data_IF_486863276535
#
_entry.id   IF_486863276535
#
_cell.length_a   1.000
_cell.length_b   1.000
_cell.length_c   1.000
_cell.angle_alpha   90.00
_cell.angle_beta   90.00
_cell.angle_gamma   90.00
#
_symmetry.space_group_name_H-M   'P 1'
#
loop_
_entity.id
_entity.type
_entity.pdbx_description
1 polymer ?
#
# COMPACT_ATOMS: atom_id res chain seq x y z
N UNK A 1 -34.72 -26.29 59.20
CA UNK A 1 -33.73 -26.28 58.49
C UNK A 1 -33.75 -25.48 57.43
N UNK A 2 -32.92 -24.40 57.60
CA UNK A 2 -32.56 -23.32 56.59
C UNK A 2 -31.45 -24.00 55.74
N UNK A 3 -31.07 -23.97 54.77
CA UNK A 3 -30.18 -23.94 53.76
C UNK A 3 -29.70 -22.56 53.28
N UNK A 4 -28.33 -21.96 53.47
CA UNK A 4 -28.07 -21.07 53.32
C UNK A 4 -26.79 -21.48 52.09
N UNK A 5 -27.30 -20.80 51.12
CA UNK A 5 -26.95 -20.47 49.51
C UNK A 5 -25.64 -19.41 49.78
N UNK A 6 -24.34 -20.12 50.01
CA UNK A 6 -23.27 -19.53 49.99
C UNK A 6 -22.90 -18.93 48.43
N UNK A 7 -22.89 -17.46 48.56
CA UNK A 7 -22.58 -16.93 47.08
C UNK A 7 -20.52 -17.42 47.28
N UNK A 8 -20.41 -17.61 45.70
CA UNK A 8 -19.12 -18.20 45.07
C UNK A 8 -18.56 -16.24 44.47
N UNK A 9 -17.54 -15.72 45.29
CA UNK A 9 -16.80 -14.73 44.57
C UNK A 9 -16.19 -15.27 43.29
N UNK A 10 -16.50 -14.60 42.09
CA UNK A 10 -15.68 -14.87 40.88
C UNK A 10 -14.83 -13.84 40.85
N UNK A 11 -13.53 -14.49 40.37
CA UNK A 11 -12.32 -13.06 40.50
C UNK A 11 -12.15 -12.39 39.31
N UNK A 12 -11.89 -11.22 39.59
CA UNK A 12 -11.87 -10.52 38.23
C UNK A 12 -11.11 -11.14 37.49
N UNK A 13 -11.43 -10.55 36.29
CA UNK A 13 -10.43 -11.01 34.69
C UNK A 13 -9.14 -10.30 34.53
N UNK A 14 -8.19 -10.76 34.09
CA UNK A 14 -6.90 -9.90 33.54
C UNK A 14 -7.41 -8.90 32.65
N UNK A 15 -6.62 -7.61 33.22
CA UNK A 15 -6.60 -6.73 32.38
C UNK A 15 -5.88 -6.76 30.79
N UNK A 16 -6.98 -6.28 30.05
CA UNK A 16 -6.36 -6.11 28.67
C UNK A 16 -5.09 -5.42 28.48
N UNK A 17 -3.91 -5.42 27.65
CA UNK A 17 -2.73 -4.78 27.36
C UNK A 17 -3.65 -3.65 26.77
N UNK A 18 -3.51 -2.11 27.42
CA UNK A 18 -3.77 -1.16 26.82
C UNK A 18 -2.34 -0.70 25.39
N UNK A 19 -2.20 -1.24 24.44
CA UNK A 19 -1.57 -0.52 23.15
C UNK A 19 -1.65 1.19 23.10
N UNK A 20 -0.20 1.40 23.37
CA UNK A 20 0.02 2.98 22.82
C UNK A 20 -0.66 3.19 21.67
N UNK A 21 -1.45 3.90 20.94
CA UNK A 21 -1.70 4.19 19.08
C UNK A 21 -0.47 4.93 19.08
N UNK A 22 0.22 4.57 18.12
CA UNK A 22 1.09 5.35 17.41
C UNK A 22 0.97 6.49 16.17
N UNK A 23 0.25 6.92 16.74
CA UNK A 23 -0.40 8.47 16.36
C UNK A 23 0.43 9.12 14.90
N UNK A 24 2.35 8.91 15.41
CA UNK A 24 2.87 9.43 14.35
C UNK A 24 2.66 8.42 13.10
N UNK A 25 2.55 7.07 13.30
CA UNK A 25 2.70 6.20 11.85
C UNK A 25 1.10 6.36 11.08
N UNK A 26 0.26 6.46 11.94
CA UNK A 26 -1.08 7.15 11.26
C UNK A 26 -1.29 8.42 10.55
N UNK A 27 -0.36 9.61 11.29
CA UNK A 27 0.01 10.76 10.36
C UNK A 27 0.91 10.45 8.71
N UNK A 28 1.62 9.91 9.22
CA UNK A 28 2.99 9.04 7.87
C UNK A 28 1.60 8.72 6.94
N UNK A 29 0.84 7.48 7.25
CA UNK A 29 0.30 6.86 6.39
C UNK A 29 -1.16 7.84 5.55
N UNK A 30 -1.65 8.69 6.20
CA UNK A 30 -2.70 9.77 5.73
C UNK A 30 -1.34 10.77 5.14
N UNK A 31 -0.29 11.09 5.45
CA UNK A 31 0.91 11.98 4.29
C UNK A 31 0.72 11.05 3.40
N UNK A 32 1.31 9.80 2.82
CA UNK A 32 1.56 9.02 2.08
C UNK A 32 0.36 8.96 0.96
N UNK A 33 -0.83 8.47 1.33
CA UNK A 33 -2.59 8.58 0.98
C UNK A 33 -2.89 10.20 0.24
N UNK A 34 -2.39 11.14 0.87
CA UNK A 34 -3.10 12.49 0.53
C UNK A 34 -2.00 12.81 -0.72
N UNK A 35 -0.63 12.76 -0.70
CA UNK A 35 0.65 12.35 -1.57
C UNK A 35 0.36 11.46 -2.47
N UNK A 36 -0.01 10.46 -2.89
CA UNK A 36 -0.61 9.58 -3.42
C UNK A 36 -2.34 10.34 -4.64
N UNK A 37 -2.76 10.34 -3.61
CA UNK A 37 -4.22 11.43 -4.10
C UNK A 37 -3.65 12.82 -5.18
N UNK A 38 -2.69 13.46 -4.70
CA UNK A 38 -2.22 14.50 -5.08
C UNK A 38 -1.46 14.11 -6.48
N UNK A 39 -0.60 13.09 -6.30
CA UNK A 39 0.34 12.77 -7.62
C UNK A 39 -0.69 11.83 -8.63
N UNK A 40 -1.47 11.45 -8.60
CA UNK A 40 -2.71 10.90 -9.43
C UNK A 40 -3.12 11.97 -9.94
N UNK A 41 -3.82 13.73 -9.67
CA UNK A 41 -4.25 14.67 -9.69
C UNK A 41 -3.38 15.19 -10.88
N UNK A 42 -1.97 14.83 -10.39
CA UNK A 42 -1.08 15.56 -11.04
C UNK A 42 -0.56 15.16 -12.25
N UNK A 43 -0.93 14.20 -12.45
CA UNK A 43 -0.79 13.19 -13.82
C UNK A 43 -1.21 12.97 -14.58
N UNK A 44 -3.06 13.74 -14.22
CA UNK A 44 -3.69 14.22 -15.14
C UNK A 44 -3.63 15.74 -16.00
N UNK A 45 -3.23 16.61 -15.24
CA UNK A 45 -2.90 17.82 -15.54
C UNK A 45 -1.20 17.50 -16.56
N UNK A 46 -0.15 16.94 -16.24
CA UNK A 46 1.22 16.80 -16.65
C UNK A 46 0.51 16.30 -17.92
N UNK A 47 0.29 15.15 -18.14
CA UNK A 47 -0.32 14.08 -19.16
C UNK A 47 -0.43 15.19 -20.06
N UNK A 48 -1.46 16.04 -20.26
CA UNK A 48 -1.60 17.79 -20.91
C UNK A 48 -0.46 17.86 -21.52
N UNK A 49 0.03 18.70 -20.88
CA UNK A 49 1.34 19.42 -20.73
C UNK A 49 2.81 18.97 -21.13
N UNK A 50 3.10 17.29 -20.86
CA UNK A 50 4.74 16.65 -20.96
C UNK A 50 4.90 16.22 -22.08
N UNK A 51 3.60 16.06 -23.15
CA UNK A 51 4.07 15.09 -24.38
C UNK A 51 5.11 15.31 -25.18
N UNK A 52 6.21 16.33 -24.85
CA UNK A 52 7.38 16.90 -25.65
C UNK A 52 8.29 17.47 -25.03
N UNK A 53 8.53 17.34 -23.94
CA UNK A 53 9.99 18.07 -23.22
C UNK A 53 10.40 17.02 -21.80
N UNK A 54 9.79 15.92 -21.51
CA UNK A 54 9.69 15.17 -19.57
C UNK A 54 11.15 14.30 -19.96
N UNK A 55 12.19 14.25 -20.31
CA UNK A 55 12.65 13.08 -20.18
C UNK A 55 14.14 13.19 -19.72
N UNK A 56 14.48 14.19 -19.48
CA UNK A 56 15.68 14.02 -18.75
C UNK A 56 15.76 14.98 -17.79
N UNK A 57 14.89 16.11 -16.94
CA UNK A 57 14.89 16.41 -16.09
C UNK A 57 13.95 16.07 -14.78
N UNK A 58 13.60 14.74 -14.58
CA UNK A 58 12.95 14.18 -13.87
C UNK A 58 13.96 13.67 -13.16
N UNK A 59 14.99 12.67 -13.22
CA UNK A 59 16.17 12.15 -12.44
C UNK A 59 16.75 13.07 -11.86
N UNK A 60 17.16 14.25 -12.07
CA UNK A 60 18.21 15.29 -11.43
C UNK A 60 17.31 15.53 -10.35
N UNK A 61 16.27 16.36 -10.34
CA UNK A 61 15.06 16.82 -9.65
C UNK A 61 14.76 16.27 -7.92
N UNK A 62 14.59 14.74 -8.57
CA UNK A 62 14.12 13.89 -7.41
C UNK A 62 14.90 13.75 -6.13
N UNK A 63 16.49 13.29 -7.20
CA UNK A 63 17.40 13.12 -5.59
C UNK A 63 17.82 14.22 -5.10
N UNK A 64 18.13 15.17 -5.52
CA UNK A 64 18.55 16.26 -4.89
C UNK A 64 17.56 16.85 -3.57
N UNK A 65 15.62 16.31 -3.42
CA UNK A 65 15.00 16.82 -2.86
C UNK A 65 14.62 15.81 -1.61
N UNK A 66 15.11 14.62 -2.21
CA UNK A 66 14.18 13.64 -0.81
C UNK A 66 15.71 13.13 -0.20
N UNK A 67 16.57 13.29 0.01
CA UNK A 67 18.01 12.80 0.16
C UNK A 67 18.09 11.88 0.03
N UNK A 68 17.71 11.18 -0.46
CA UNK A 68 17.43 9.30 -0.43
C UNK A 68 17.44 8.93 -2.00
N UNK A 69 18.22 7.37 -2.21
CA UNK A 69 18.15 6.68 -3.31
C UNK A 69 16.83 6.19 -3.21
N UNK A 70 15.93 7.05 -4.40
CA UNK A 70 14.90 6.40 -5.22
C UNK A 70 15.02 6.18 -6.14
N UNK A 71 14.54 4.81 -7.11
CA UNK A 71 14.78 4.72 -8.29
C UNK A 71 13.23 4.33 -8.59
N UNK A 72 13.32 5.02 -10.08
CA UNK A 72 11.72 5.55 -10.66
C UNK A 72 11.60 4.82 -12.14
N UNK A 73 10.91 3.44 -12.20
CA UNK A 73 11.17 3.59 -13.74
C UNK A 73 9.89 3.74 -14.15
N UNK A 74 9.71 4.63 -15.21
CA UNK A 74 8.16 5.20 -15.71
C UNK A 74 8.55 5.36 -17.69
N UNK A 75 7.20 4.82 -18.30
CA UNK A 75 6.81 4.55 -19.79
C UNK A 75 6.67 3.38 -20.21
N UNK A 76 6.75 3.28 -21.57
CA UNK A 76 6.47 1.92 -22.12
C UNK A 76 7.52 1.13 -21.69
N UNK A 77 7.28 -0.09 -21.12
CA UNK A 77 7.92 -1.31 -21.16
C UNK A 77 8.86 -1.98 -19.09
N UNK A 78 7.94 -0.77 -18.52
CA UNK A 78 8.59 -0.78 -17.14
C UNK A 78 7.37 -2.69 -16.70
N UNK A 79 8.45 -3.12 -15.64
CA UNK A 79 8.11 -4.28 -15.71
C UNK A 79 8.08 -4.57 -13.98
N UNK A 80 7.40 -5.33 -13.59
CA UNK A 80 7.39 -5.77 -12.01
C UNK A 80 8.71 -5.75 -11.58
N UNK A 81 9.09 -5.38 -9.99
CA UNK A 81 9.94 -5.37 -9.60
C UNK A 81 10.68 -6.37 -9.47
N UNK A 82 11.93 -6.64 -9.95
CA UNK A 82 12.65 -8.13 -9.20
C UNK A 82 13.25 -8.12 -8.36
N UNK A 83 13.37 -7.32 -7.89
CA UNK A 83 13.47 -7.48 -5.77
C UNK A 83 12.20 -7.61 -4.76
N UNK A 84 11.29 -6.88 -5.48
CA UNK A 84 9.82 -7.41 -4.88
C UNK A 84 9.92 -8.76 -3.58
N UNK A 85 9.51 -8.81 -2.81
CA UNK A 85 9.50 -9.42 -1.58
C UNK A 85 8.70 -11.08 -2.48
N UNK A 86 8.85 -11.79 -2.15
CA UNK A 86 8.52 -13.61 -3.00
C UNK A 86 7.57 -13.81 -2.61
N UNK A 87 7.07 -13.03 -0.82
CA UNK A 87 5.75 -13.25 -0.53
C UNK A 87 4.34 -12.32 -1.41
N UNK A 88 5.18 -11.26 -2.17
CA UNK A 88 4.01 -10.45 -2.95
C UNK A 88 3.76 -11.17 -3.89
N UNK A 89 2.60 -12.01 -4.32
CA UNK A 89 2.37 -11.91 -5.41
C UNK A 89 2.65 -11.57 -6.81
N UNK A 90 3.13 -11.79 -7.94
CA UNK A 90 2.69 -11.00 -9.35
C UNK A 90 1.94 -10.23 -9.46
N UNK A 91 1.66 -9.20 -9.91
CA UNK A 91 0.08 -8.76 -10.68
C UNK A 91 0.84 -8.84 -12.19
N UNK A 92 -0.14 -9.99 -12.58
CA UNK A 92 -0.32 -10.19 -14.18
C UNK A 92 -0.85 -9.36 -14.92
N UNK A 93 -1.95 -8.66 -14.21
CA UNK A 93 -3.19 -8.32 -15.39
C UNK A 93 -2.87 -6.41 -15.66
N UNK A 94 -2.99 -6.19 -16.96
CA UNK A 94 -3.29 -5.00 -16.72
C UNK A 94 -1.67 -4.51 -17.18
N UNK A 95 -1.72 -3.07 -17.75
CA UNK A 95 -0.27 -2.83 -17.91
C UNK A 95 0.33 -1.74 -16.63
N UNK A 96 1.88 -2.11 -16.25
CA UNK A 96 2.26 -1.70 -15.58
C UNK A 96 2.96 0.05 -16.11
N UNK A 97 2.22 0.95 -15.59
CA UNK A 97 2.95 2.32 -15.95
C UNK A 97 4.25 2.92 -15.16
N UNK A 98 4.24 2.17 -13.92
CA UNK A 98 5.03 3.04 -13.08
C UNK A 98 5.55 2.03 -11.72
N UNK A 99 7.13 1.57 -11.57
CA UNK A 99 7.74 1.26 -10.75
C UNK A 99 8.32 1.76 -9.88
N UNK A 100 8.25 2.12 -8.73
CA UNK A 100 9.29 2.78 -7.84
C UNK A 100 9.38 1.94 -6.32
N UNK A 101 11.21 2.22 -6.15
CA UNK A 101 11.47 1.88 -5.07
C UNK A 101 12.44 2.40 -4.43
N UNK A 102 11.65 2.72 -2.55
CA UNK A 102 12.38 3.36 -1.94
C UNK A 102 13.24 2.31 -1.08
N UNK A 103 14.80 2.71 -0.97
CA UNK A 103 15.71 1.93 -0.43
C UNK A 103 16.65 3.10 0.40
N UNK A 104 16.31 2.88 1.69
CA UNK A 104 16.85 4.05 2.27
C UNK A 104 17.37 2.94 3.81
N UNK A 105 18.35 3.53 4.99
CA UNK A 105 18.82 3.00 5.70
C UNK A 105 17.40 2.75 7.00
N UNK A 106 16.92 1.80 7.10
CA UNK A 106 15.78 1.41 8.16
C UNK A 106 14.49 1.56 6.63
N UNK A 107 14.41 1.50 6.20
CA UNK A 107 13.23 1.92 5.17
C UNK A 107 13.25 1.26 3.55
N UNK A 108 12.61 -0.01 3.34
CA UNK A 108 12.35 -0.35 2.29
C UNK A 108 10.85 -0.53 1.87
N UNK A 109 10.71 -0.27 0.55
CA UNK A 109 9.38 0.05 0.00
C UNK A 109 9.16 -0.20 -1.45
N UNK A 110 8.26 -0.10 -1.72
CA UNK A 110 7.89 -0.52 -3.12
C UNK A 110 6.31 0.14 -3.35
N UNK A 111 6.68 0.53 -4.50
CA UNK A 111 5.13 0.99 -5.42
C UNK A 111 4.74 1.04 -6.84
N UNK A 112 3.89 0.51 -7.25
CA UNK A 112 3.72 -0.56 -8.28
C UNK A 112 1.93 -0.20 -9.41
N UNK A 113 1.90 1.26 -9.97
CA UNK A 113 0.78 2.07 -10.48
C UNK A 113 0.92 0.64 -12.20
N UNK A 114 -0.69 0.06 -12.09
CA UNK A 114 -1.25 -0.93 -13.21
C UNK A 114 -2.11 0.27 -13.38
N UNK A 115 -2.61 0.64 -15.13
CA UNK A 115 -3.59 0.78 -15.67
C UNK A 115 -4.42 -0.20 -16.45
N UNK A 116 -5.62 -0.43 -17.47
CA UNK A 116 -5.72 -0.80 -17.99
C UNK A 116 -6.57 -2.59 -17.09
N UNK A 117 -6.99 -1.98 -15.89
CA UNK A 117 -7.68 -3.24 -15.40
C UNK A 117 -8.77 -3.40 -14.73
N UNK A 118 -9.60 -4.19 -14.33
CA UNK A 118 -11.04 -4.31 -14.38
C UNK A 118 -11.06 -5.21 -12.66
N UNK A 119 -12.34 -4.72 -12.21
CA UNK A 119 -12.10 -4.81 -10.83
C UNK A 119 -12.13 -6.44 -10.74
N UNK A 120 -12.86 -7.64 -11.54
CA UNK A 120 -12.29 -8.75 -11.74
C UNK A 120 -10.92 -8.99 -11.19
N UNK A 121 -9.82 -8.13 -12.26
CA UNK A 121 -8.59 -8.60 -11.77
C UNK A 121 -8.26 -8.45 -10.83
N UNK A 122 -8.60 -6.88 -10.08
CA UNK A 122 -8.49 -6.88 -8.41
C UNK A 122 -8.72 -7.69 -7.68
N UNK A 123 -9.92 -8.43 -7.83
CA UNK A 123 -10.55 -9.17 -6.75
C UNK A 123 -9.83 -10.60 -6.65
N UNK A 124 -9.25 -11.17 -7.68
CA UNK A 124 -8.70 -11.82 -8.12
C UNK A 124 -7.10 -11.65 -7.40
N UNK A 125 -6.57 -10.93 -7.57
CA UNK A 125 -5.05 -10.31 -6.71
C UNK A 125 -5.31 -10.66 -5.54
N UNK A 126 -6.73 -10.03 -5.27
CA UNK A 126 -7.12 -10.11 -3.82
C UNK A 126 -6.64 -11.94 -3.01
N UNK A 127 -7.55 -12.23 -3.82
CA UNK A 127 -7.64 -13.94 -3.40
C UNK A 127 -6.24 -14.39 -3.45
N UNK A 128 -5.14 -14.36 -4.45
CA UNK A 128 -3.95 -14.42 -4.78
C UNK A 128 -2.63 -14.22 -3.24
N UNK A 129 -3.53 -12.81 -2.85
CA UNK A 129 -2.58 -12.20 -1.96
C UNK A 129 -2.92 -13.22 -0.32
N UNK A 130 -4.12 -13.17 -0.27
CA UNK A 130 -4.61 -14.23 0.91
C UNK A 130 -4.04 -15.67 0.85
N UNK A 131 -3.98 -16.27 -0.33
CA UNK A 131 -3.90 -17.55 -0.54
C UNK A 131 -1.91 -17.19 -0.38
N UNK A 132 -1.35 -16.82 -0.84
CA UNK A 132 0.11 -16.35 0.00
C UNK A 132 0.34 -16.21 1.53
N UNK A 133 -0.65 -16.16 2.14
CA UNK A 133 -0.03 -16.26 3.56
C UNK A 133 -0.66 -14.88 4.36
N UNK A 134 -1.10 -14.11 3.20
CA UNK A 134 -1.45 -12.68 3.69
C UNK A 134 -2.47 -12.35 4.66
N UNK A 135 -3.08 -11.34 5.79
CA UNK A 135 -4.12 -11.32 6.51
C UNK A 135 -4.61 -9.96 5.98
N UNK A 136 -6.03 -10.22 5.28
CA UNK A 136 -6.94 -8.47 5.45
C UNK A 136 -6.97 -7.74 6.69
N UNK A 137 -6.29 -6.91 7.20
CA UNK A 137 -6.36 -6.00 8.34
C UNK A 137 -6.98 -4.79 8.26
N UNK A 138 -7.20 -4.38 6.87
CA UNK A 138 -8.50 -3.40 6.38
C UNK A 138 -8.98 -3.38 5.22
N UNK A 139 -10.46 -2.80 5.09
CA UNK A 139 -10.77 -2.87 3.84
C UNK A 139 -11.93 -1.32 3.94
N UNK A 140 -11.54 -0.79 2.90
CA UNK A 140 -12.55 0.70 2.88
C UNK A 140 -13.22 1.32 1.62
N UNK A 141 -14.38 1.33 1.00
CA UNK A 141 -14.44 2.12 0.10
C UNK A 141 -14.54 3.38 -0.56
N UNK A 142 -14.30 4.45 -0.95
CA UNK A 142 -14.23 5.85 -1.01
C UNK A 142 -13.87 6.50 -2.55
N UNK A 143 -15.08 6.34 -3.20
CA UNK A 143 -14.25 6.65 -4.57
C UNK A 143 -13.40 5.48 -5.51
N UNK A 144 -12.62 5.23 -4.14
CA UNK A 144 -12.27 4.06 -5.04
C UNK A 144 -11.77 2.81 -3.22
N UNK A 145 -11.74 1.72 -3.83
CA UNK A 145 -11.41 0.70 -2.85
C UNK A 145 -10.19 0.25 -2.38
N UNK A 146 -10.26 0.51 -0.89
CA UNK A 146 -8.24 0.26 -0.57
C UNK A 146 -8.63 -0.74 0.75
N UNK A 147 -7.78 -1.45 0.08
CA UNK A 147 -7.73 -2.89 1.07
C UNK A 147 -6.16 -3.22 1.79
N UNK A 148 -5.99 -3.10 3.01
CA UNK A 148 -4.64 -3.43 3.63
C UNK A 148 -4.25 -4.78 3.62
N UNK A 149 -3.51 -5.35 3.40
CA UNK A 149 -2.86 -6.54 3.97
C UNK A 149 -1.68 -6.77 4.93
N UNK A 150 -1.15 -7.34 5.90
CA UNK A 150 -0.14 -7.60 6.63
C UNK A 150 0.42 -9.20 6.12
N UNK A 151 1.53 -9.43 6.67
CA UNK A 151 2.35 -10.13 6.65
C UNK A 151 3.25 -10.61 7.95
N UNK A 152 4.24 -11.04 8.24
CA UNK A 152 5.10 -10.89 9.54
C UNK A 152 6.20 -9.61 9.13
N UNK A 153 6.68 -9.63 8.27
CA UNK A 153 7.28 -8.88 7.67
C UNK A 153 6.72 -7.43 6.96
N UNK A 154 5.91 -7.37 6.47
CA UNK A 154 5.43 -6.25 6.06
C UNK A 154 3.95 -5.92 5.28
N UNK A 155 4.03 -4.41 5.62
CA UNK A 155 2.39 -4.30 5.19
C UNK A 155 1.91 -3.91 3.83
N UNK A 156 1.20 -4.52 3.08
CA UNK A 156 0.76 -4.14 1.33
C UNK A 156 -0.64 -3.29 1.06
N UNK A 157 -0.87 -2.07 0.92
CA UNK A 157 -2.13 -1.43 0.78
C UNK A 157 -1.85 -1.63 -0.62
N UNK A 158 -3.41 -1.85 -1.25
CA UNK A 158 -3.80 -2.52 -2.75
C UNK A 158 -4.86 -1.55 -3.12
N UNK A 159 -5.10 -0.46 -3.42
CA UNK A 159 -6.25 0.15 -3.60
C UNK A 159 -6.71 0.06 -5.93
N UNK A 160 -8.05 0.37 -5.85
CA UNK A 160 -8.17 0.07 -7.21
C UNK A 160 -9.83 1.35 -7.15
N UNK A 161 -9.42 2.63 -8.68
CA UNK A 161 -9.85 2.93 -8.57
C UNK A 161 -10.87 2.66 -10.33
N UNK A 162 -11.95 2.67 -9.85
CA UNK A 162 -12.90 2.22 -10.81
C UNK A 162 -12.91 3.21 -11.78
N UNK A 163 -12.55 4.54 -11.66
CA UNK A 163 -12.90 5.28 -12.79
C UNK A 163 -11.78 5.79 -13.47
N UNK A 164 -10.55 5.01 -13.20
CA UNK A 164 -9.18 5.03 -14.11
C UNK A 164 -8.63 3.73 -14.37
N UNK A 165 -9.48 3.41 -14.27
CA UNK A 165 -9.52 1.54 -14.38
C UNK A 165 -8.06 1.20 -14.05
N UNK A 166 -7.50 1.56 -12.85
CA UNK A 166 -6.61 2.04 -12.16
C UNK A 166 -5.78 0.61 -11.04
N UNK A 167 -4.84 0.22 -10.74
CA UNK A 167 -4.09 -0.48 -9.46
C UNK A 167 -3.25 0.26 -8.84
N UNK A 168 -3.32 0.34 -7.67
CA UNK A 168 -2.02 0.73 -7.16
C UNK A 168 -1.34 -0.47 -5.94
N UNK A 169 0.01 -0.67 -6.15
CA UNK A 169 0.09 -1.64 -4.78
C UNK A 169 1.11 -1.01 -4.50
N UNK A 170 1.39 -1.03 -3.05
CA UNK A 170 2.28 -0.26 -2.19
C UNK A 170 2.66 -1.16 -1.18
N UNK A 171 4.18 -1.45 -0.97
CA UNK A 171 4.86 -2.51 -0.20
C UNK A 171 5.74 -2.22 0.82
N UNK A 172 5.40 -2.06 2.05
CA UNK A 172 6.76 -1.70 3.12
C UNK A 172 6.92 -2.47 4.35
N UNK A 173 8.35 -2.23 4.87
CA UNK A 173 8.18 -2.86 6.09
C UNK A 173 7.61 -2.72 7.27
N UNK A 174 7.14 -3.95 7.81
CA UNK A 174 5.73 -3.59 9.07
C UNK A 174 6.57 -3.24 10.26
N UNK A 175 6.59 -1.84 10.41
CA UNK A 175 7.08 -1.27 11.78
C UNK A 175 6.39 -2.05 13.29
#
# INVERSE_FOLDING_TARGET
MSEETKSAEVAPAPAAPSGKKNNAVLIIIIIVVVLVILGIIGKVVVGYVARKAGEKLAEGIVSSVTGGKVDVDTGSGVSWPSDMPSSVPKYSKGKITMATKINEEGSKGWSVIISETSQSDYDSYKSQVVSAGWTNSSSTSFGAIIDIYENADYQLNLTFDSSSSGVSITVALKS
#
